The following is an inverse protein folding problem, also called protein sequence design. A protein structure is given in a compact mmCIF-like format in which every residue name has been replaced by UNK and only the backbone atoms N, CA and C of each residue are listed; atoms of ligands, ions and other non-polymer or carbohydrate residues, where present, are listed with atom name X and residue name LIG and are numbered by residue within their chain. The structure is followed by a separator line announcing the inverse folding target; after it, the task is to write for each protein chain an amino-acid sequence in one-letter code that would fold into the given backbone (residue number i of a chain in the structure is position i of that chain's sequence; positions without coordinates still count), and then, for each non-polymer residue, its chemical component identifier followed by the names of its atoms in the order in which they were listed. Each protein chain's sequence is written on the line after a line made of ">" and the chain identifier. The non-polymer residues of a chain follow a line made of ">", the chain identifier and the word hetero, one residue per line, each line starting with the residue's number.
data_IF_282968390177
#
_entry.id   IF_282968390177
#
_cell.length_a   1.000
_cell.length_b   1.000
_cell.length_c   1.000
_cell.angle_alpha   90.00
_cell.angle_beta   90.00
_cell.angle_gamma   90.00
#
_symmetry.space_group_name_H-M   'P 1'
#
loop_
_entity.id
_entity.type
_entity.pdbx_description
1 polymer ?
#
# COMPACT_ATOMS: atom_id res chain seq x y z
N UNK A 1 -32.20 -6.87 1.59
CA UNK A 1 -31.13 -7.17 1.54
C UNK A 1 -29.91 -6.90 2.41
N UNK A 2 -29.48 -8.14 2.80
CA UNK A 2 -28.01 -7.59 4.11
C UNK A 2 -26.81 -7.76 3.75
N UNK A 3 -26.49 -7.40 2.42
CA UNK A 3 -25.34 -7.73 1.80
C UNK A 3 -24.39 -6.61 1.83
N UNK A 4 -24.98 -5.57 2.31
CA UNK A 4 -23.98 -4.48 2.11
C UNK A 4 -22.91 -3.59 2.94
N UNK A 5 -23.51 -3.97 4.29
CA UNK A 5 -22.81 -3.55 4.77
C UNK A 5 -21.39 -4.53 5.75
N UNK A 6 -21.41 -5.65 5.19
CA UNK A 6 -19.89 -6.36 5.24
C UNK A 6 -19.14 -6.29 4.29
N UNK A 7 -19.57 -6.12 3.07
CA UNK A 7 -18.63 -5.62 1.90
C UNK A 7 -18.20 -4.29 1.74
N UNK A 8 -19.22 -3.37 2.56
CA UNK A 8 -18.81 -2.02 2.59
C UNK A 8 -17.60 -2.06 3.42
N UNK A 9 -17.89 -2.69 4.67
CA UNK A 9 -16.64 -2.86 6.04
C UNK A 9 -15.15 -3.39 5.66
N UNK A 10 -15.56 -4.43 4.75
CA UNK A 10 -14.29 -4.98 3.90
C UNK A 10 -13.69 -3.67 2.72
N UNK A 11 -14.28 -3.34 2.13
CA UNK A 11 -13.40 -2.04 1.62
C UNK A 11 -13.05 -0.96 2.44
N UNK A 12 -14.24 -0.70 3.06
CA UNK A 12 -13.04 0.07 4.22
C UNK A 12 -11.57 0.02 4.92
N UNK A 13 -11.81 -1.40 5.60
CA UNK A 13 -10.76 -1.71 5.67
C UNK A 13 -9.36 -1.89 4.96
N UNK A 14 -10.13 -2.50 3.50
CA UNK A 14 -8.77 -2.78 2.62
C UNK A 14 -8.53 -0.83 2.52
N UNK A 15 -9.23 -0.20 2.12
CA UNK A 15 -8.74 1.06 1.93
C UNK A 15 -7.95 2.47 2.84
N UNK A 16 -8.44 1.52 4.34
CA UNK A 16 -7.31 1.55 5.31
C UNK A 16 -6.05 1.25 5.28
N UNK A 17 -6.08 0.00 5.09
CA UNK A 17 -4.67 -0.44 5.17
C UNK A 17 -4.12 0.29 4.31
N UNK A 18 -4.56 -0.02 2.78
CA UNK A 18 -3.89 0.85 1.30
C UNK A 18 -2.94 2.44 2.05
N UNK A 19 -3.62 2.78 2.43
CA UNK A 19 -3.65 4.43 3.08
C UNK A 19 -2.11 3.83 3.74
N UNK A 20 -2.08 3.20 5.01
CA UNK A 20 -1.26 3.21 6.01
C UNK A 20 0.22 2.30 5.66
N UNK A 21 0.13 1.69 3.95
CA UNK A 21 1.04 1.43 3.13
C UNK A 21 2.21 2.12 2.60
N UNK A 22 1.24 2.99 1.83
CA UNK A 22 1.32 3.80 1.18
C UNK A 22 2.00 5.23 1.62
N UNK A 23 1.33 5.70 2.84
CA UNK A 23 1.97 6.63 3.99
C UNK A 23 3.91 5.99 4.69
N UNK A 24 3.57 4.59 5.04
CA UNK A 24 5.23 4.22 5.26
C UNK A 24 6.09 3.81 3.89
N UNK A 25 5.85 3.84 2.70
CA UNK A 25 6.53 3.89 1.44
C UNK A 25 7.09 5.26 1.23
N UNK A 26 6.33 6.32 1.50
CA UNK A 26 6.26 7.60 1.15
C UNK A 26 7.09 8.01 2.40
N UNK A 27 7.13 7.72 3.56
CA UNK A 27 7.70 8.34 5.15
C UNK A 27 9.21 8.09 4.84
N UNK A 28 9.89 9.40 4.74
CA UNK A 28 11.48 9.68 4.65
C UNK A 28 12.15 9.09 5.60
N UNK A 29 11.16 9.01 6.76
CA UNK A 29 11.87 8.41 8.40
C UNK A 29 12.32 7.12 7.85
N UNK A 30 11.24 6.13 7.03
CA UNK A 30 11.54 5.11 6.68
C UNK A 30 13.08 4.63 6.07
N UNK A 31 13.58 3.47 6.13
CA UNK A 31 14.92 3.18 5.48
C UNK A 31 14.90 2.31 4.42
N UNK A 32 15.54 2.86 2.66
CA UNK A 32 15.38 1.97 1.40
C UNK A 32 15.24 0.25 1.82
N UNK A 33 15.93 -0.28 2.67
CA UNK A 33 15.43 -1.52 3.03
C UNK A 33 14.35 -2.11 3.37
N UNK A 34 14.00 -1.25 4.19
CA UNK A 34 12.50 -1.41 5.05
C UNK A 34 11.64 -1.06 4.31
N UNK A 35 11.50 -0.14 2.95
CA UNK A 35 10.36 -0.13 2.12
C UNK A 35 10.25 -1.11 1.08
N UNK A 36 11.65 -1.59 1.05
CA UNK A 36 12.32 -3.10 0.30
C UNK A 36 11.24 -3.72 0.47
N UNK A 37 11.34 -4.65 1.92
CA UNK A 37 10.87 -5.21 2.55
C UNK A 37 9.25 -5.33 2.67
N UNK A 38 9.07 -3.97 3.06
CA UNK A 38 7.45 -3.89 3.08
C UNK A 38 6.87 -4.57 1.91
N UNK A 39 7.55 -4.02 0.91
CA UNK A 39 7.15 -4.08 -0.76
C UNK A 39 7.09 -5.80 -0.87
N UNK A 40 7.99 -6.56 -0.84
CA UNK A 40 7.93 -8.01 -0.41
C UNK A 40 7.22 -8.41 0.33
N UNK A 41 6.56 -8.22 1.58
CA UNK A 41 5.43 -8.78 2.13
C UNK A 41 3.97 -8.24 1.26
N UNK A 42 4.12 -7.29 0.50
CA UNK A 42 2.54 -7.40 -0.31
C UNK A 42 1.99 -8.28 -1.39
N UNK A 43 1.33 -8.43 -0.96
CA UNK A 43 0.72 -9.81 -2.27
C UNK A 43 0.35 -9.37 -3.30
N UNK A 44 1.73 -9.82 -4.08
CA UNK A 44 1.60 -9.87 -5.99
C UNK A 44 0.06 -9.37 -6.23
N UNK A 45 -0.75 -9.58 -5.95
CA UNK A 45 -2.18 -8.78 -6.50
C UNK A 45 -2.27 -7.76 -6.49
N UNK A 46 -1.61 -7.00 -4.84
CA UNK A 46 -2.02 -5.41 -4.32
C UNK A 46 -0.68 -4.92 -4.79
N UNK A 47 0.56 -5.25 -5.38
CA UNK A 47 1.70 -4.52 -5.48
C UNK A 47 1.37 -3.42 -6.99
N UNK A 48 0.24 -3.84 -7.64
CA UNK A 48 0.53 -2.69 -9.04
C UNK A 48 -0.56 -1.89 -8.06
N UNK A 49 -1.02 -2.30 -7.73
CA UNK A 49 -1.93 -0.72 -7.11
C UNK A 49 -0.45 0.25 -6.22
N UNK A 50 0.08 -0.38 -5.39
CA UNK A 50 1.00 0.73 -4.79
C UNK A 50 1.83 1.30 -5.73
N UNK A 51 2.23 0.67 -7.03
CA UNK A 51 3.42 0.98 -7.52
C UNK A 51 2.96 1.95 -8.59
N UNK A 52 1.46 2.25 -8.74
CA UNK A 52 0.66 3.48 -9.70
C UNK A 52 0.53 4.07 -8.58
N UNK A 53 0.18 4.10 -7.55
CA UNK A 53 0.06 5.61 -6.52
C UNK A 53 1.35 6.00 -5.98
N UNK A 54 2.33 5.50 -5.82
CA UNK A 54 3.62 6.00 -5.40
C UNK A 54 3.85 7.02 -6.55
N UNK A 55 4.97 7.87 -6.13
CA UNK A 55 5.36 9.26 -6.91
C UNK A 55 6.75 8.61 -7.26
N UNK A 56 7.33 9.34 -8.58
CA UNK A 56 8.28 8.53 -9.38
C UNK A 56 9.65 8.76 -8.15
N UNK A 57 9.64 9.68 -7.72
CA UNK A 57 11.13 9.89 -7.18
C UNK A 57 11.03 8.60 -6.13
N UNK A 58 9.66 8.00 -5.40
CA UNK A 58 9.44 6.67 -4.43
C UNK A 58 10.28 6.00 -5.03
N UNK A 59 9.56 5.69 -6.16
CA UNK A 59 9.85 4.57 -7.52
C UNK A 59 11.34 3.87 -7.90
N UNK A 60 11.79 5.67 -7.99
CA UNK A 60 13.47 5.58 -8.43
C UNK A 60 14.39 4.97 -6.94
N UNK A 61 13.78 5.05 -5.93
CA UNK A 61 14.58 4.98 -4.58
C UNK A 61 14.74 3.96 -4.15
N UNK A 62 13.16 3.10 -5.29
CA UNK A 62 13.37 1.39 -4.89
C UNK A 62 13.38 0.93 -5.99
N UNK A 63 13.75 1.27 -7.09
CA UNK A 63 14.18 0.46 -7.76
C UNK A 63 15.87 0.36 -7.75
#
# INVERSE_FOLDING_TARGET
>A
MMKSRVEDYRVDIQSAVHERVRNALINPNVSVEQKKDMLKAIRPDQLPFFMKTLTKEILKVLK
#
